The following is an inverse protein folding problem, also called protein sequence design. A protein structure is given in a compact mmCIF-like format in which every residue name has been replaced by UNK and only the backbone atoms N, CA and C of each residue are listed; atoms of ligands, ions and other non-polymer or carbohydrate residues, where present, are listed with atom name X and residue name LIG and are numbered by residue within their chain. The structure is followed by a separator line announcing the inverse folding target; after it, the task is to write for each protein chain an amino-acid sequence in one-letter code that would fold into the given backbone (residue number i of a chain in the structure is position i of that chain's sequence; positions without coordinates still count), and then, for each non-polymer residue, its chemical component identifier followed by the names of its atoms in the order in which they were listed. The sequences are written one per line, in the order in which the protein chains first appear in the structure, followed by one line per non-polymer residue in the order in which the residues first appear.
data_IF_830350319630
#
_entry.id   IF_830350319630
#
_cell.length_a   1.000
_cell.length_b   1.000
_cell.length_c   1.000
_cell.angle_alpha   90.00
_cell.angle_beta   90.00
_cell.angle_gamma   90.00
#
_symmetry.space_group_name_H-M   'P 1'
#
loop_
_entity.id
_entity.type
_entity.pdbx_description
1 polymer ?
#
# COMPACT_ATOMS: atom_id res chain seq x y z
N UNK A 1 -18.46 1.16 6.78
CA UNK A 1 -16.85 1.83 6.87
C UNK A 1 -15.93 1.46 6.73
N UNK A 2 -14.53 1.46 6.11
CA UNK A 2 -13.89 0.47 6.25
C UNK A 2 -12.44 1.28 7.49
N UNK A 3 -11.53 0.85 7.87
CA UNK A 3 -10.37 0.85 8.64
C UNK A 3 -9.08 0.43 8.39
N UNK A 4 -7.73 0.96 7.91
CA UNK A 4 -6.72 0.69 7.37
C UNK A 4 -5.49 1.00 8.01
N UNK A 5 -4.89 0.50 8.41
CA UNK A 5 -3.76 0.29 9.27
C UNK A 5 -2.75 -0.28 8.35
N UNK A 6 -1.86 0.80 8.57
CA UNK A 6 -0.18 0.93 8.11
C UNK A 6 0.59 -0.02 8.67
N UNK A 7 0.40 -1.01 7.74
CA UNK A 7 1.38 -2.28 8.80
C UNK A 7 3.06 -2.95 7.53
N UNK A 8 3.42 -1.64 7.68
CA UNK A 8 4.97 -1.73 6.82
C UNK A 8 5.64 -1.96 8.19
N UNK A 9 7.24 -2.17 8.21
CA UNK A 9 8.13 -2.51 9.20
C UNK A 9 8.04 -1.19 10.14
N UNK A 10 8.03 -0.13 9.73
CA UNK A 10 7.90 1.35 10.37
C UNK A 10 6.92 1.27 11.32
N UNK A 11 5.59 0.76 10.71
CA UNK A 11 4.32 1.19 11.34
C UNK A 11 4.24 -0.23 12.40
N UNK A 12 4.70 -1.27 12.44
CA UNK A 12 4.38 -2.37 13.13
C UNK A 12 6.23 -2.01 14.40
N UNK A 13 6.96 -1.51 14.01
CA UNK A 13 8.08 -0.93 15.15
C UNK A 13 7.61 -0.12 15.95
N UNK A 14 6.55 0.95 15.45
CA UNK A 14 6.09 1.95 16.23
C UNK A 14 4.41 1.62 16.67
N UNK A 15 3.63 0.47 16.61
CA UNK A 15 2.33 -0.41 17.18
C UNK A 15 1.59 -0.31 16.76
N UNK A 16 1.63 -0.29 15.14
CA UNK A 16 0.70 -0.57 14.12
C UNK A 16 -0.10 -1.52 14.49
N UNK A 17 0.54 -2.77 14.56
CA UNK A 17 -0.42 -4.00 15.39
C UNK A 17 -1.09 -4.01 16.41
N UNK A 18 -0.62 -3.57 17.81
CA UNK A 18 -1.30 -3.23 18.53
C UNK A 18 -2.35 -2.01 18.14
N UNK A 19 -2.12 -1.17 18.06
CA UNK A 19 -3.30 -0.14 17.35
C UNK A 19 -4.29 -0.93 16.52
N UNK A 20 -4.15 -1.72 15.39
CA UNK A 20 -4.76 -2.70 14.47
C UNK A 20 -6.04 -3.52 15.28
N UNK A 21 -5.02 -4.69 16.44
CA UNK A 21 -5.74 -5.49 17.58
C UNK A 21 -6.80 -4.68 18.44
N UNK A 22 -6.76 -3.33 18.32
CA UNK A 22 -7.18 -2.34 19.45
C UNK A 22 -8.87 -2.21 18.35
N UNK A 23 -8.39 -1.56 17.73
CA UNK A 23 -9.43 -1.37 16.54
C UNK A 23 -10.76 -2.81 16.80
N UNK A 24 -9.97 -4.10 16.16
CA UNK A 24 -10.45 -5.25 16.35
C UNK A 24 -11.44 -5.53 17.29
N UNK A 25 -10.75 -5.20 18.05
CA UNK A 25 -11.21 -5.99 19.82
C UNK A 25 -12.66 -5.09 20.15
N UNK A 26 -12.52 -3.41 19.83
CA UNK A 26 -13.66 -2.08 19.83
C UNK A 26 -14.60 -2.68 18.69
N UNK A 27 -14.86 -2.69 17.86
CA UNK A 27 -15.50 -2.93 16.46
C UNK A 27 -16.08 -4.49 17.02
N UNK A 28 -15.57 -5.41 17.44
CA UNK A 28 -16.24 -6.54 17.73
C UNK A 28 -17.21 -6.30 19.16
N UNK A 29 -16.84 -6.08 20.05
CA UNK A 29 -17.32 -5.43 21.59
C UNK A 29 -18.53 -4.63 21.42
N UNK A 30 -18.37 -3.64 20.63
CA UNK A 30 -19.21 -2.71 20.31
C UNK A 30 -20.27 -3.45 19.25
N UNK A 31 -20.53 -4.70 18.71
CA UNK A 31 -21.23 -4.85 17.48
C UNK A 31 -21.22 -4.14 16.37
N UNK A 32 -20.06 -3.38 15.74
CA UNK A 32 -19.86 -2.85 14.76
C UNK A 32 -19.83 -3.03 13.51
N UNK A 33 -21.13 -4.12 13.26
CA UNK A 33 -21.01 -4.97 11.78
C UNK A 33 -20.85 -4.45 10.30
N UNK A 34 -20.73 -2.70 10.27
CA UNK A 34 -20.51 -2.10 8.95
C UNK A 34 -19.34 -1.61 8.95
N UNK A 35 -18.16 -2.05 10.29
CA UNK A 35 -16.69 -1.62 9.87
C UNK A 35 -15.50 -3.12 9.59
N UNK A 36 -15.41 -2.51 8.71
CA UNK A 36 -14.07 -3.61 8.35
C UNK A 36 -12.69 -3.19 8.47
N UNK A 37 -11.96 -3.72 9.40
CA UNK A 37 -10.66 -3.84 9.34
C UNK A 37 -9.86 -4.30 8.37
N UNK A 38 -9.09 -3.31 7.83
CA UNK A 38 -7.92 -4.30 6.96
C UNK A 38 -6.44 -3.32 7.09
N UNK A 39 -5.42 -3.61 6.38
CA UNK A 39 -3.96 -3.77 6.40
C UNK A 39 -3.10 -2.70 5.17
N UNK A 40 -3.05 -2.53 5.15
CA UNK A 40 -1.83 -1.98 3.76
C UNK A 40 -0.39 -1.66 4.13
N UNK A 41 0.78 -1.90 3.17
CA UNK A 41 1.64 -1.54 3.38
C UNK A 41 2.37 0.41 3.91
N UNK A 42 3.70 0.44 3.97
CA UNK A 42 4.05 1.55 4.05
C UNK A 42 4.00 2.85 3.08
N UNK A 43 3.34 3.84 3.00
CA UNK A 43 3.47 4.60 2.28
C UNK A 43 4.34 5.82 1.96
N UNK A 44 5.22 5.69 2.99
CA UNK A 44 7.01 6.17 2.93
C UNK A 44 7.15 7.45 3.58
N UNK A 45 6.23 7.68 4.99
CA UNK A 45 5.79 9.03 5.61
C UNK A 45 6.41 7.81 6.82
N UNK A 46 7.21 7.23 7.30
CA UNK A 46 7.34 6.64 8.90
C UNK A 46 7.59 7.48 10.11
N UNK A 47 7.45 8.84 9.66
CA UNK A 47 7.38 9.47 10.60
C UNK A 47 6.14 9.97 11.58
N UNK A 48 5.22 9.71 10.65
CA UNK A 48 3.66 9.64 10.92
C UNK A 48 3.10 8.31 11.39
N UNK A 49 3.89 7.33 11.39
CA UNK A 49 3.48 5.67 11.97
C UNK A 49 2.77 5.85 13.42
N UNK A 50 2.26 4.97 14.43
CA UNK A 50 1.53 5.07 13.14
C UNK A 50 0.35 5.37 12.35
N UNK A 51 0.06 4.75 10.87
CA UNK A 51 -1.03 5.34 10.31
C UNK A 51 -2.24 4.70 10.14
N UNK A 52 -3.46 5.35 10.12
CA UNK A 52 -4.57 4.88 10.29
C UNK A 52 -5.88 5.60 9.21
N UNK A 53 -5.82 4.67 8.23
CA UNK A 53 -7.53 5.49 7.52
C UNK A 53 -8.27 4.91 7.43
N UNK A 54 -9.26 6.01 7.85
CA UNK A 54 -10.48 5.39 7.67
C UNK A 54 -11.43 5.89 6.60
N UNK A 55 -12.17 4.95 6.06
CA UNK A 55 -13.17 5.23 4.48
C UNK A 55 -14.52 5.40 4.51
N UNK A 56 -15.43 5.95 4.05
CA UNK A 56 -16.82 5.66 4.14
C UNK A 56 -17.09 4.42 3.70
N UNK A 57 -18.81 4.37 3.12
CA UNK A 57 -19.28 3.02 2.67
C UNK A 57 -19.10 2.92 1.21
N UNK A 58 -18.81 4.70 0.50
CA UNK A 58 -18.88 4.90 -0.48
C UNK A 58 -17.10 4.70 -0.71
N UNK A 59 -16.45 4.76 0.20
CA UNK A 59 -14.95 4.29 -0.33
C UNK A 59 -14.34 5.42 -0.58
N UNK A 60 -14.73 6.13 0.07
CA UNK A 60 -13.82 7.77 0.16
C UNK A 60 -12.96 7.89 1.59
N UNK A 61 -11.84 9.30 1.49
CA UNK A 61 -11.31 8.76 2.54
C UNK A 61 -11.59 10.22 3.78
N UNK A 62 -12.01 9.78 4.34
CA UNK A 62 -12.70 10.65 5.12
C UNK A 62 -11.87 11.16 6.62
N UNK A 63 -10.82 10.21 6.75
CA UNK A 63 -9.69 10.76 8.19
C UNK A 63 -8.28 9.76 7.62
N UNK A 64 -7.39 10.66 7.51
CA UNK A 64 -6.28 9.92 8.13
C UNK A 64 -5.81 10.31 9.00
N UNK A 65 -5.52 9.45 10.33
CA UNK A 65 -4.83 9.36 11.74
C UNK A 65 -3.33 9.15 11.48
N UNK A 66 -2.76 9.85 12.41
CA UNK A 66 -1.38 9.24 12.52
C UNK A 66 -0.96 9.48 13.40
N UNK A 67 0.06 8.62 14.49
CA UNK A 67 1.14 8.48 15.50
C UNK A 67 -0.05 7.86 16.19
N UNK A 68 -1.04 7.06 15.91
CA UNK A 68 -2.18 6.70 16.60
C UNK A 68 -1.62 5.26 17.19
N UNK A 69 -2.00 5.81 18.63
CA UNK A 69 -1.45 5.03 19.65
C UNK A 69 -2.42 4.34 20.20
N UNK A 70 -2.48 2.93 20.76
CA UNK A 70 -3.69 1.97 21.27
C UNK A 70 -4.69 2.82 22.12
N UNK A 71 -4.08 3.55 22.75
CA UNK A 71 -4.77 4.18 24.00
C UNK A 71 -5.56 4.79 23.46
N UNK A 72 -5.62 5.56 22.34
CA UNK A 72 -6.58 6.65 21.57
C UNK A 72 -7.79 6.13 20.88
N UNK A 73 -7.12 4.83 20.41
CA UNK A 73 -8.44 3.81 19.36
C UNK A 73 -9.64 3.94 20.08
N UNK A 74 -9.87 3.90 21.02
CA UNK A 74 -11.78 3.89 21.90
C UNK A 74 -11.82 5.39 21.53
N UNK A 75 -11.31 6.18 21.68
CA UNK A 75 -11.76 7.74 21.23
C UNK A 75 -12.16 7.82 19.35
N UNK A 76 -11.39 7.60 18.73
CA UNK A 76 -11.72 7.52 17.40
C UNK A 76 -12.48 6.25 17.37
N UNK A 77 -12.78 5.31 17.68
CA UNK A 77 -14.08 4.28 17.38
C UNK A 77 -15.62 5.25 18.06
N UNK A 78 -15.48 5.54 19.15
CA UNK A 78 -16.76 6.70 19.92
C UNK A 78 -16.99 7.57 18.70
N UNK A 79 -16.14 8.51 18.96
CA UNK A 79 -16.73 9.74 17.99
C UNK A 79 -16.59 9.40 16.63
N UNK A 80 -15.92 9.13 15.85
CA UNK A 80 -15.65 8.07 14.30
C UNK A 80 -16.31 7.39 13.95
N UNK A 81 -16.27 6.30 14.14
CA UNK A 81 -16.97 5.44 13.65
C UNK A 81 -18.47 5.07 14.27
N UNK A 82 -18.77 6.06 15.43
CA UNK A 82 -20.26 5.76 15.68
C UNK A 82 -21.14 6.97 15.47
N UNK A 83 -20.04 8.28 16.11
CA UNK A 83 -20.71 9.18 15.81
C UNK A 83 -20.50 9.96 14.70
N UNK A 84 -19.92 9.84 14.04
CA UNK A 84 -19.96 10.14 12.18
C UNK A 84 -18.78 11.41 12.33
N UNK A 85 -17.55 11.67 13.44
CA UNK A 85 -17.27 12.93 13.69
C UNK A 85 -15.63 12.73 13.23
N UNK A 86 -14.74 13.09 12.75
CA UNK A 86 -13.23 12.64 12.77
C UNK A 86 -12.73 13.18 14.17
N UNK A 87 -12.33 12.65 14.42
CA UNK A 87 -11.28 13.09 15.80
C UNK A 87 -9.85 14.26 15.06
N UNK A 88 -10.14 15.70 14.56
CA UNK A 88 -9.07 16.19 14.40
C UNK A 88 -7.59 16.60 15.00
N UNK A 89 -7.51 16.17 16.28
CA UNK A 89 -6.25 16.50 16.95
C UNK A 89 -5.19 14.73 16.81
N UNK A 90 -5.36 14.23 16.34
CA UNK A 90 -5.08 13.28 15.39
C UNK A 90 -4.95 12.99 13.94
N UNK A 91 -5.59 13.94 13.26
CA UNK A 91 -5.19 13.92 12.04
C UNK A 91 -4.08 14.82 11.71
N UNK A 92 -4.03 14.04 10.24
CA UNK A 92 -2.81 14.32 9.13
C UNK A 92 -2.69 15.65 8.79
N UNK A 93 -1.34 16.84 9.68
CA UNK A 93 -1.63 17.73 9.48
C UNK A 93 -1.52 18.47 7.81
N UNK A 94 -2.41 19.90 7.52
CA UNK A 94 -2.19 20.22 6.11
C UNK A 94 -0.66 20.30 5.67
N UNK A 95 0.11 20.47 6.21
CA UNK A 95 1.60 20.31 5.68
C UNK A 95 1.85 19.43 5.07
N UNK A 96 2.01 18.22 5.51
CA UNK A 96 1.99 16.76 5.64
C UNK A 96 1.31 16.43 4.16
N UNK A 97 -0.57 16.62 4.79
CA UNK A 97 -1.19 16.64 3.53
C UNK A 97 -0.61 17.14 2.05
N UNK A 98 -0.30 18.32 2.17
CA UNK A 98 0.41 19.24 0.93
C UNK A 98 1.82 18.13 0.14
N UNK A 99 2.51 18.26 1.34
CA UNK A 99 3.78 17.03 0.94
C UNK A 99 3.07 15.98 0.24
N UNK A 100 2.40 15.39 0.64
CA UNK A 100 1.91 14.06 0.20
C UNK A 100 0.95 13.93 -1.12
N UNK A 101 0.48 15.00 -1.59
CA UNK A 101 0.01 15.18 -2.40
C UNK A 101 0.70 15.96 -3.55
N UNK A 102 2.11 16.31 -3.75
CA UNK A 102 2.87 16.60 -4.89
C UNK A 102 3.85 15.20 -5.15
N UNK A 103 3.77 14.60 -4.48
CA UNK A 103 4.23 12.86 -4.65
C UNK A 103 3.78 11.98 -5.83
N UNK A 104 4.61 12.24 -7.39
CA UNK A 104 4.00 11.24 -7.91
C UNK A 104 4.08 9.98 -7.86
N UNK A 105 3.67 8.70 -7.61
CA UNK A 105 3.73 7.33 -7.29
C UNK A 105 3.80 6.91 -8.37
N UNK A 106 4.64 6.33 -8.95
CA UNK A 106 4.88 5.52 -9.88
C UNK A 106 4.92 4.05 -10.14
N UNK A 107 6.27 3.39 -9.27
CA UNK A 107 6.71 2.41 -8.71
C UNK A 107 5.65 1.74 -7.31
N UNK A 108 5.63 2.90 -6.49
CA UNK A 108 4.99 2.57 -5.25
C UNK A 108 3.26 3.15 -5.17
N UNK A 109 2.48 3.37 -6.12
CA UNK A 109 1.07 3.76 -6.60
C UNK A 109 0.82 2.49 -5.73
N UNK A 110 0.60 1.39 -5.46
CA UNK A 110 -0.29 0.51 -4.87
C UNK A 110 -0.34 0.94 -3.30
N UNK A 111 1.46 1.32 -2.79
CA UNK A 111 1.29 1.63 -1.70
C UNK A 111 0.01 2.72 -0.85
N UNK A 112 -0.30 1.77 0.29
CA UNK A 112 -1.36 2.21 0.86
C UNK A 112 -3.08 2.16 0.47
N UNK A 113 -2.56 1.59 -0.99
CA UNK A 113 -3.85 1.89 -1.56
C UNK A 113 -4.74 0.08 -1.54
N UNK A 114 -4.30 -0.90 -1.04
CA UNK A 114 -3.93 -2.06 -1.28
C UNK A 114 -4.12 -2.69 -0.16
N UNK A 115 -4.18 -3.86 0.16
CA UNK A 115 -3.85 -5.10 1.34
C UNK A 115 -2.90 -5.94 0.36
N UNK A 116 -1.47 -5.92 0.69
CA UNK A 116 -0.76 -6.59 0.15
C UNK A 116 -0.66 -8.27 0.59
N UNK A 117 -1.47 -8.81 1.24
CA UNK A 117 -1.98 -9.86 1.51
C UNK A 117 -3.12 -10.68 0.42
N UNK A 118 -3.82 -9.36 -0.12
CA UNK A 118 -5.09 -9.83 -0.99
C UNK A 118 -4.88 -10.10 -2.51
N UNK A 119 -4.35 -10.92 -3.21
CA UNK A 119 -3.80 -11.20 -4.52
C UNK A 119 -5.22 -10.68 -5.62
N UNK A 120 -6.42 -10.58 -5.17
CA UNK A 120 -7.59 -9.86 -5.57
C UNK A 120 -7.89 -8.69 -6.07
N UNK A 121 -7.06 -7.57 -4.95
CA UNK A 121 -6.99 -6.00 -5.05
C UNK A 121 -5.79 -5.84 -5.52
N UNK A 122 -4.74 -6.42 -5.79
CA UNK A 122 -3.58 -6.26 -6.94
C UNK A 122 -4.44 -6.47 -8.33
N UNK A 123 -4.66 -7.77 -8.49
CA UNK A 123 -5.10 -8.30 -9.92
C UNK A 123 -6.61 -6.96 -10.21
N UNK A 124 -6.96 -6.20 -9.28
CA UNK A 124 -8.13 -5.52 -9.73
C UNK A 124 -7.46 -3.93 -10.28
N UNK A 125 -6.25 -3.83 -9.95
CA UNK A 125 -5.58 -2.71 -10.01
C UNK A 125 -4.43 -2.97 -11.64
N UNK A 126 -4.96 -4.09 -12.31
CA UNK A 126 -3.86 -4.26 -13.74
C UNK A 126 -3.08 -5.02 -12.84
N UNK A 127 -2.68 -5.62 -11.69
CA UNK A 127 -1.68 -7.17 -11.21
C UNK A 127 -1.81 -7.93 -12.55
N UNK A 128 -0.12 -8.41 -12.75
CA UNK A 128 -0.05 -9.58 -13.69
C UNK A 128 -0.82 -9.49 -15.27
N UNK A 129 -1.57 -8.28 -15.85
CA UNK A 129 -1.77 -8.15 -16.97
C UNK A 129 -0.43 -8.23 -17.73
N UNK A 130 0.69 -6.82 -17.27
CA UNK A 130 1.84 -7.67 -18.39
C UNK A 130 2.29 -8.90 -18.22
N UNK A 131 2.33 -9.80 -17.29
CA UNK A 131 2.91 -10.78 -17.09
C UNK A 131 1.61 -12.19 -17.88
N UNK A 132 0.44 -11.72 -17.95
CA UNK A 132 -0.45 -12.69 -19.03
C UNK A 132 0.16 -12.24 -20.53
N UNK A 133 0.02 -10.77 -20.84
CA UNK A 133 0.76 -10.43 -21.84
C UNK A 133 1.60 -11.40 -22.59
N UNK A 134 3.09 -11.15 -21.84
CA UNK A 134 4.36 -11.44 -22.00
C UNK A 134 4.58 -13.35 -22.39
N UNK A 135 3.65 -13.86 -21.43
CA UNK A 135 3.60 -15.65 -21.19
C UNK A 135 2.75 -16.22 -22.62
N UNK A 136 2.01 -15.25 -22.80
CA UNK A 136 0.63 -15.90 -24.16
C UNK A 136 0.66 -15.23 -25.24
N UNK A 137 1.49 -13.85 -25.70
CA UNK A 137 1.44 -13.35 -26.71
C UNK A 137 2.98 -12.79 -27.54
N UNK A 138 4.34 -13.12 -26.28
CA UNK A 138 5.38 -12.65 -27.13
C UNK A 138 6.20 -13.33 -26.73
N UNK A 139 7.97 -13.60 -27.63
CA UNK A 139 8.68 -14.20 -27.78
C UNK A 139 9.93 -13.45 -26.43
N UNK A 140 10.80 -14.29 -25.92
CA UNK A 140 11.93 -13.84 -25.26
C UNK A 140 12.55 -12.82 -25.90
N UNK A 141 12.73 -12.72 -26.96
CA UNK A 141 13.37 -11.75 -28.12
C UNK A 141 12.56 -10.08 -28.26
N UNK A 142 11.25 -10.30 -28.22
CA UNK A 142 10.12 -9.05 -28.41
C UNK A 142 9.95 -8.39 -27.11
N UNK A 143 10.31 -9.40 -26.00
CA UNK A 143 10.32 -8.48 -24.32
C UNK A 143 11.52 -8.13 -23.95
N UNK A 144 12.43 -8.27 -24.43
CA UNK A 144 14.23 -8.04 -24.26
C UNK A 144 13.82 -6.18 -25.24
N UNK A 145 13.47 -6.70 -26.51
CA UNK A 145 13.33 -5.59 -27.29
C UNK A 145 12.25 -3.95 -26.59
N UNK A 146 11.30 -4.83 -26.06
CA UNK A 146 10.22 -3.72 -25.45
C UNK A 146 11.05 -3.06 -24.04
N UNK A 147 11.97 -3.90 -23.12
CA UNK A 147 13.11 -3.45 -21.78
C UNK A 147 14.03 -2.69 -22.61
N UNK A 148 15.08 -2.83 -23.44
CA UNK A 148 15.44 -2.18 -24.20
C UNK A 148 15.05 -0.90 -24.87
N UNK A 149 14.21 -0.89 -25.62
CA UNK A 149 13.51 0.37 -26.35
C UNK A 149 12.89 1.31 -24.94
N UNK A 150 12.96 0.93 -23.62
CA UNK A 150 11.79 1.20 -22.93
C UNK A 150 13.22 2.09 -22.16
N UNK A 151 14.59 1.63 -22.12
CA UNK A 151 15.47 2.49 -21.41
C UNK A 151 16.57 1.96 -20.06
N UNK A 152 14.68 1.17 -19.86
CA UNK A 152 14.95 0.96 -17.69
C UNK A 152 17.10 0.06 -17.63
N UNK A 153 17.22 0.74 -16.40
CA UNK A 153 18.33 0.64 -16.06
C UNK A 153 18.03 0.28 -14.51
N UNK A 154 19.34 -0.55 -14.51
CA UNK A 154 19.13 -1.11 -13.00
C UNK A 154 19.14 0.01 -11.49
N UNK A 155 18.54 -0.47 -10.61
CA UNK A 155 18.26 1.12 -9.67
C UNK A 155 19.25 0.37 -8.23
N UNK A 156 20.17 -0.27 -8.49
CA UNK A 156 21.09 -0.84 -7.54
C UNK A 156 22.81 0.21 -6.92
N UNK A 157 22.31 1.51 -8.37
CA UNK A 157 23.50 2.34 -8.18
C UNK A 157 24.40 2.19 -9.46
N UNK A 158 24.78 1.74 -10.20
CA UNK A 158 25.53 1.51 -11.60
C UNK A 158 24.70 1.52 -12.92
N UNK A 159 22.95 2.18 -12.52
CA UNK A 159 22.43 2.32 -13.88
C UNK A 159 22.78 1.61 -14.61
N UNK A 160 23.04 0.33 -14.62
CA UNK A 160 23.64 -0.75 -15.76
C UNK A 160 22.19 -1.30 -16.72
N UNK A 161 21.92 -1.07 -17.85
CA UNK A 161 20.98 -1.94 -18.68
C UNK A 161 20.38 -2.82 -18.17
N UNK A 162 18.92 -2.98 -18.27
CA UNK A 162 18.54 -4.04 -17.75
C UNK A 162 18.44 -5.27 -18.74
N UNK A 163 18.38 -4.54 -19.96
CA UNK A 163 17.79 -5.94 -21.43
C UNK A 163 19.28 -6.36 -21.28
N UNK A 164 20.52 -5.98 -21.38
CA UNK A 164 21.58 -6.55 -21.41
C UNK A 164 21.83 -7.57 -20.54
N UNK A 165 21.45 -7.45 -19.27
CA UNK A 165 21.10 -8.93 -18.51
C UNK A 165 20.00 -9.90 -18.73
N UNK A 166 18.84 -9.52 -19.21
CA UNK A 166 17.82 -10.22 -19.84
C UNK A 166 18.74 -11.16 -20.94
N UNK A 167 19.65 -10.58 -21.93
CA UNK A 167 19.95 -11.04 -22.77
C UNK A 167 20.67 -12.35 -22.75
N UNK A 168 21.91 -11.55 -21.74
CA UNK A 168 22.74 -12.48 -21.20
C UNK A 168 22.37 -14.22 -20.61
N UNK A 169 21.01 -13.94 -19.91
CA UNK A 169 20.53 -15.03 -19.73
C UNK A 169 19.67 -16.25 -20.77
N UNK A 170 19.30 -15.17 -21.12
CA UNK A 170 18.63 -16.25 -22.61
C UNK A 170 19.44 -16.72 -23.03
N UNK A 171 20.97 -16.04 -23.04
CA UNK A 171 21.81 -17.02 -24.28
C UNK A 171 22.54 -18.31 -23.66
N UNK A 172 22.06 -18.61 -21.94
CA UNK A 172 22.33 -19.29 -21.34
C UNK A 172 21.60 -20.89 -21.40
N UNK A 173 22.49 -22.33 -21.37
CA UNK A 173 21.83 -23.47 -21.69
C UNK A 173 21.55 -23.98 -20.89
N UNK A 174 21.12 -22.88 -19.74
CA UNK A 174 20.21 -23.58 -19.29
C UNK A 174 18.61 -24.45 -19.56
N UNK A 175 18.41 -25.38 -18.90
CA UNK A 175 17.07 -26.11 -19.08
C UNK A 175 15.43 -25.55 -18.89
N UNK A 176 15.50 -24.56 -17.48
CA UNK A 176 14.19 -23.37 -17.88
C UNK A 176 14.88 -22.05 -17.73
N UNK A 177 13.87 -21.38 -17.93
CA UNK A 177 14.38 -20.08 -18.24
C UNK A 177 13.22 -18.92 -18.15
#
# INVERSE_FOLDING_TARGET
MKVVVGQGSCGIATGAKKTSNEFERLVEEKNLTNVVNDKTGCIGTCYLEPIVDVYSDEGELEARYVKLQPDKVAEVVEKHLEGGQPVEEYMISEEDKTFLSQQKRIVLRNCGEINPEKIDEYIARGGYEAAKKVITTMTQDEVIDVIKVSGLRGRGGAGFPTWFKWNAIKSNSGAQK
#
